data_IF_818091484119
#
_entry.id   IF_818091484119
#
_cell.length_a   1.000
_cell.length_b   1.000
_cell.length_c   1.000
_cell.angle_alpha   90.00
_cell.angle_beta   90.00
_cell.angle_gamma   90.00
#
_symmetry.space_group_name_H-M   'P 1'
#
loop_
_entity.id
_entity.type
_entity.pdbx_description
1 polymer ?
#
# COMPACT_ATOMS: atom_id res chain seq x y z
N UNK A 1 24.63 5.23 -12.09
CA UNK A 1 22.86 5.62 -11.75
C UNK A 1 23.06 5.41 -10.75
N UNK A 2 22.05 5.80 -9.53
CA UNK A 2 21.61 5.15 -8.40
C UNK A 2 20.49 3.83 -8.62
N UNK A 3 20.48 2.80 -7.86
CA UNK A 3 18.76 2.08 -7.55
C UNK A 3 17.98 2.70 -7.23
N UNK A 4 16.75 2.15 -7.85
CA UNK A 4 15.56 2.33 -7.86
C UNK A 4 15.08 2.78 -6.87
N UNK A 5 15.48 1.65 -5.42
CA UNK A 5 15.30 1.95 -3.92
C UNK A 5 16.14 3.64 -3.69
N UNK A 6 17.20 3.37 -4.02
CA UNK A 6 17.89 4.77 -3.69
C UNK A 6 17.41 6.23 -3.88
N UNK A 7 17.08 6.21 -5.24
CA UNK A 7 16.35 7.08 -5.81
C UNK A 7 15.20 7.24 -5.10
N UNK A 8 14.10 6.76 -4.86
CA UNK A 8 13.05 6.87 -4.39
C UNK A 8 13.29 7.17 -2.77
N UNK A 9 14.58 7.07 -2.20
CA UNK A 9 14.40 7.40 -0.61
C UNK A 9 15.35 8.85 -0.88
N UNK A 10 15.59 9.48 -1.86
CA UNK A 10 15.83 10.99 -2.26
C UNK A 10 15.35 11.87 -1.52
N UNK A 11 16.15 12.73 -1.05
CA UNK A 11 15.36 14.11 -0.33
C UNK A 11 14.46 14.84 -1.17
N UNK A 12 14.70 15.03 -2.62
CA UNK A 12 14.11 15.56 -3.78
C UNK A 12 12.54 14.97 -3.95
N UNK A 13 12.80 13.36 -3.93
CA UNK A 13 11.74 12.38 -3.90
C UNK A 13 10.46 12.58 -2.46
N UNK A 14 10.81 12.59 -1.40
CA UNK A 14 10.10 12.90 -0.07
C UNK A 14 9.34 14.00 -0.32
N UNK A 15 10.25 14.95 -0.80
CA UNK A 15 9.73 16.39 -1.08
C UNK A 15 8.62 16.18 -1.51
N UNK A 16 8.41 15.89 -2.75
CA UNK A 16 7.91 15.83 -3.81
C UNK A 16 6.09 14.81 -3.71
N UNK A 17 6.71 13.77 -3.02
CA UNK A 17 5.66 13.02 -2.40
C UNK A 17 4.70 13.85 -1.25
N UNK A 18 5.51 14.78 -0.25
CA UNK A 18 4.68 15.59 0.56
C UNK A 18 3.93 16.80 0.07
N UNK A 19 4.14 17.17 -1.06
CA UNK A 19 3.33 18.20 -1.89
C UNK A 19 2.50 17.81 -2.36
N UNK A 20 2.60 16.55 -2.84
CA UNK A 20 1.70 15.74 -3.97
C UNK A 20 0.59 14.96 -2.66
N UNK A 21 1.14 14.99 -1.66
CA UNK A 21 0.26 14.53 -0.15
C UNK A 21 -0.84 15.82 -0.36
N UNK A 22 -0.30 16.96 0.35
CA UNK A 22 -0.69 18.49 0.72
C UNK A 22 -2.12 18.20 -0.55
N UNK A 23 -1.56 18.48 -1.54
CA UNK A 23 -2.83 18.59 -2.69
C UNK A 23 -3.47 17.51 -3.33
N UNK A 24 -3.28 16.19 -1.93
CA UNK A 24 -4.55 15.34 -2.23
C UNK A 24 -4.59 14.36 -3.19
N UNK A 25 -3.60 14.72 -3.91
CA UNK A 25 -3.35 13.72 -5.05
C UNK A 25 -2.44 12.50 -4.96
N UNK A 26 -2.21 12.21 -3.65
CA UNK A 26 -1.55 10.63 -2.88
C UNK A 26 -2.30 10.74 -2.11
N UNK A 27 -2.97 9.79 -1.88
CA UNK A 27 -3.85 8.82 -0.95
C UNK A 27 -2.37 8.38 -0.08
N UNK A 28 -2.30 8.64 1.72
CA UNK A 28 -1.69 8.30 1.85
C UNK A 28 -1.83 6.29 1.85
N UNK A 29 -0.44 5.82 2.43
CA UNK A 29 -1.01 4.15 1.92
C UNK A 29 -1.85 3.09 3.28
N UNK A 30 -2.94 3.33 3.34
CA UNK A 30 -3.75 2.90 4.34
C UNK A 30 -3.29 1.73 4.59
N UNK A 31 -3.31 1.15 5.63
CA UNK A 31 -2.96 -0.53 6.50
C UNK A 31 -4.36 -0.89 6.74
N UNK A 32 -4.45 -2.33 6.30
CA UNK A 32 -5.46 -2.95 6.86
C UNK A 32 -5.66 -3.18 8.44
N UNK A 33 -6.84 -2.59 8.98
CA UNK A 33 -7.00 -2.69 10.52
C UNK A 33 -6.74 -4.31 11.02
N UNK A 34 -6.43 -4.40 12.56
CA UNK A 34 -5.81 -5.64 12.86
C UNK A 34 -7.07 -6.21 13.21
N UNK A 35 -8.52 -5.87 13.46
CA UNK A 35 -9.73 -6.45 14.02
C UNK A 35 -10.86 -6.32 12.81
N UNK A 36 -11.12 -7.47 12.07
CA UNK A 36 -12.05 -6.59 11.08
C UNK A 36 -13.24 -6.18 11.51
N UNK A 37 -13.89 -6.30 13.19
CA UNK A 37 -14.85 -5.67 13.83
C UNK A 37 -14.80 -3.61 13.70
N UNK A 38 -13.42 -3.74 13.24
CA UNK A 38 -12.99 -2.11 13.26
C UNK A 38 -13.47 -1.03 11.93
N UNK A 39 -13.70 -2.38 10.52
CA UNK A 39 -14.14 -1.78 9.60
C UNK A 39 -15.80 -2.22 9.68
N UNK A 40 -16.60 -0.47 9.53
CA UNK A 40 -17.44 -0.29 9.50
C UNK A 40 -17.94 0.10 8.28
N UNK A 41 -17.00 0.10 6.90
CA UNK A 41 -17.72 0.28 5.51
C UNK A 41 -17.97 -0.71 4.63
N UNK A 42 -18.90 -1.21 4.22
CA UNK A 42 -18.46 -2.49 3.15
C UNK A 42 -17.45 -2.62 1.78
N UNK A 43 -17.70 -1.19 1.67
CA UNK A 43 -16.30 -0.81 0.79
C UNK A 43 -14.93 -0.93 0.85
N UNK A 44 -14.61 -0.57 2.55
CA UNK A 44 -13.58 -0.73 3.13
C UNK A 44 -12.96 -2.23 3.28
N UNK A 45 -13.99 -2.76 3.32
CA UNK A 45 -14.46 -4.57 3.53
C UNK A 45 -13.72 -5.26 2.42
N UNK A 46 -14.51 -4.40 0.99
CA UNK A 46 -14.67 -5.61 -0.04
C UNK A 46 -12.86 -5.35 -0.63
N UNK A 47 -11.80 -4.44 -0.82
CA UNK A 47 -10.59 -3.66 -0.39
C UNK A 47 -9.84 -4.54 0.26
N UNK A 48 -10.18 -4.51 1.28
CA UNK A 48 -9.10 -5.41 1.94
C UNK A 48 -9.27 -6.84 1.84
N UNK A 49 -10.27 -7.25 1.54
CA UNK A 49 -10.41 -8.84 1.01
C UNK A 49 -9.70 -9.02 -0.25
N UNK A 50 -9.89 -8.16 -1.18
CA UNK A 50 -9.15 -8.42 -2.48
C UNK A 50 -7.64 -8.49 -2.17
N UNK A 51 -6.82 -7.53 -1.30
CA UNK A 51 -5.66 -7.27 -0.75
C UNK A 51 -5.46 -8.68 0.11
N UNK A 52 -6.03 -9.50 0.47
CA UNK A 52 -5.93 -10.48 1.27
C UNK A 52 -5.74 -11.73 0.64
N UNK A 53 -7.00 -11.68 -0.69
CA UNK A 53 -6.79 -12.99 -1.87
C UNK A 53 -5.43 -12.71 -2.48
N UNK A 54 -4.90 -11.51 -2.88
CA UNK A 54 -3.53 -11.25 -3.35
C UNK A 54 -2.61 -11.72 -2.70
N UNK A 55 -2.37 -11.39 -1.50
CA UNK A 55 -0.98 -11.81 -0.59
C UNK A 55 -1.40 -13.27 -0.06
N UNK A 56 -2.45 -14.03 -0.64
CA UNK A 56 -2.29 -15.59 -0.25
C UNK A 56 -2.04 -16.03 -1.95
N UNK A 57 -2.31 -15.38 -2.91
CA UNK A 57 -2.07 -16.20 -3.86
C UNK A 57 -0.59 -16.12 -4.38
N UNK A 58 0.13 -14.94 -3.78
CA UNK A 58 1.50 -14.50 -4.43
C UNK A 58 2.23 -15.64 -3.38
N UNK A 59 1.92 -15.80 -2.09
CA UNK A 59 2.18 -16.89 -1.03
C UNK A 59 2.36 -18.49 -1.72
N UNK A 60 1.34 -19.16 -2.32
CA UNK A 60 0.30 -20.30 -2.83
C UNK A 60 1.63 -20.18 -4.23
N UNK A 61 1.77 -19.57 -4.84
CA UNK A 61 2.81 -19.58 -6.03
C UNK A 61 4.31 -20.09 -5.25
N UNK A 62 4.53 -19.29 -4.54
CA UNK A 62 5.72 -19.35 -3.99
C UNK A 62 6.12 -20.68 -3.57
N UNK A 63 5.27 -21.08 -2.85
CA UNK A 63 5.44 -22.59 -2.02
C UNK A 63 5.42 -23.77 -3.34
N UNK A 64 5.00 -23.31 -4.47
CA UNK A 64 4.32 -23.98 -5.49
C UNK A 64 5.83 -23.74 -6.37
N UNK A 65 6.60 -22.91 -6.37
CA UNK A 65 7.93 -22.64 -6.87
C UNK A 65 9.04 -24.15 -6.61
#
# INVERSE_FOLDING_TARGET
MARNEEKAQSMLYRFREAQAAELGLLKPKERRPYLASDCTNVREAEKWRQQILREISRKVSKIQD
#
